data_IF_300491163265
#
_entry.id   IF_300491163265
#
_cell.length_a   1.000
_cell.length_b   1.000
_cell.length_c   1.000
_cell.angle_alpha   90.00
_cell.angle_beta   90.00
_cell.angle_gamma   90.00
#
_symmetry.space_group_name_H-M   'P 1'
#
loop_
_entity.id
_entity.type
_entity.pdbx_description
1 polymer ?
#
# COMPACT_ATOMS: atom_id res chain seq x y z
N UNK A 1 -10.66 -8.37 -4.55
CA UNK A 1 -9.11 -7.64 -4.02
C UNK A 1 -9.93 -6.29 -2.93
N UNK A 2 -8.56 -5.84 -1.86
CA UNK A 2 -9.37 -4.77 -0.78
C UNK A 2 -8.23 -3.40 -1.30
N UNK A 3 -8.23 -2.32 -1.06
CA UNK A 3 -7.31 -0.70 -1.03
C UNK A 3 -6.74 -0.93 0.30
N UNK A 4 -5.60 -0.71 0.21
CA UNK A 4 -4.58 -0.67 0.80
C UNK A 4 -4.34 1.61 1.37
N UNK A 5 -4.70 1.93 1.48
CA UNK A 5 -4.21 3.39 1.47
C UNK A 5 -2.64 3.31 2.32
N UNK A 6 -1.79 3.91 1.99
CA UNK A 6 -0.18 4.11 2.50
C UNK A 6 -0.35 5.47 3.45
N UNK A 7 0.58 5.07 4.50
CA UNK A 7 1.18 6.33 5.27
C UNK A 7 2.45 6.10 5.14
N UNK A 8 3.31 7.08 4.79
CA UNK A 8 4.98 6.51 4.97
C UNK A 8 4.61 7.44 6.49
N UNK A 9 5.67 7.43 7.95
CA UNK A 9 5.82 8.14 8.80
C UNK A 9 7.27 8.13 8.68
N UNK A 10 7.21 9.46 9.12
CA UNK A 10 9.00 10.01 9.41
C UNK A 10 9.02 10.89 10.48
N UNK A 11 9.52 11.27 11.21
CA UNK A 11 9.93 11.92 12.60
C UNK A 11 8.18 11.56 13.09
N UNK A 12 7.20 10.96 13.37
CA UNK A 12 5.98 10.66 13.74
C UNK A 12 4.89 11.48 12.83
N UNK A 13 5.27 11.46 11.91
CA UNK A 13 3.85 12.30 11.02
C UNK A 13 3.98 12.05 9.54
N UNK A 14 2.89 11.92 9.00
CA UNK A 14 2.48 11.22 7.85
C UNK A 14 2.94 12.01 6.69
N UNK A 15 3.75 11.67 6.20
CA UNK A 15 4.74 12.49 5.19
C UNK A 15 4.87 11.83 3.47
N UNK A 16 5.24 12.26 2.20
CA UNK A 16 6.45 11.58 1.16
C UNK A 16 7.02 12.08 0.70
N UNK A 17 8.16 10.70 0.86
CA UNK A 17 9.03 11.45 0.05
C UNK A 17 9.29 11.43 -1.71
N UNK A 18 9.88 12.31 -1.78
CA UNK A 18 10.01 13.07 -3.56
C UNK A 18 11.08 11.88 -3.71
N UNK A 19 10.38 10.87 -4.65
CA UNK A 19 11.26 9.54 -5.57
C UNK A 19 12.48 9.15 -4.06
N UNK A 20 12.19 8.80 -3.07
CA UNK A 20 12.76 8.50 -2.20
C UNK A 20 13.69 9.23 -1.46
N UNK A 21 14.01 10.64 -1.65
CA UNK A 21 14.73 11.50 -1.13
C UNK A 21 14.19 12.25 0.34
N UNK A 22 14.72 11.65 0.84
CA UNK A 22 15.07 12.27 2.84
C UNK A 22 15.03 13.39 2.88
N UNK A 23 15.51 14.54 1.47
CA UNK A 23 15.32 15.85 1.41
C UNK A 23 14.74 16.55 0.79
N UNK A 24 13.77 15.82 0.41
CA UNK A 24 12.41 16.13 -0.53
C UNK A 24 10.88 15.67 0.17
N UNK A 25 10.98 16.08 1.45
CA UNK A 25 9.31 15.88 2.34
C UNK A 25 8.43 16.65 2.00
N UNK A 26 7.33 16.12 1.53
CA UNK A 26 6.16 16.52 1.90
C UNK A 26 5.34 16.18 3.18
N UNK A 27 5.13 16.74 3.89
CA UNK A 27 4.14 16.61 5.41
C UNK A 27 2.56 16.60 4.97
N UNK A 28 1.88 15.20 5.20
CA UNK A 28 0.19 15.83 4.71
C UNK A 28 -0.33 15.68 6.18
N UNK A 29 0.16 15.09 6.87
CA UNK A 29 -0.45 15.20 8.25
C UNK A 29 0.45 15.22 9.43
N UNK A 30 0.17 15.90 10.20
CA UNK A 30 1.22 15.87 11.73
C UNK A 30 0.26 14.76 12.49
N UNK A 31 -0.75 13.91 12.58
CA UNK A 31 -1.63 13.45 13.35
C UNK A 31 -1.97 12.11 12.35
N UNK A 32 -0.68 10.64 11.90
CA UNK A 32 -1.13 9.87 11.02
C UNK A 32 -2.51 8.82 11.90
N UNK A 33 -2.60 9.17 13.07
CA UNK A 33 -3.83 8.11 13.75
C UNK A 33 -4.99 8.79 13.16
N UNK A 34 -5.04 10.61 13.10
CA UNK A 34 -6.02 11.04 12.58
C UNK A 34 -6.15 10.66 10.95
N UNK A 35 -5.17 10.59 10.35
CA UNK A 35 -4.99 10.28 9.00
C UNK A 35 -5.74 8.78 8.48
N UNK A 36 -5.66 8.05 9.12
CA UNK A 36 -6.04 6.56 9.16
C UNK A 36 -7.55 6.69 9.99
N UNK A 37 -7.80 7.35 10.22
CA UNK A 37 -8.93 7.12 10.60
C UNK A 37 -9.82 8.03 9.29
N UNK A 38 -9.73 8.81 8.72
CA UNK A 38 -9.94 9.55 7.29
C UNK A 38 -9.87 8.60 6.62
N UNK A 39 -8.93 7.73 6.02
CA UNK A 39 -9.36 6.62 5.06
C UNK A 39 -9.94 5.65 5.76
N UNK A 40 -10.82 5.06 7.33
CA UNK A 40 -11.35 4.04 7.45
C UNK A 40 -13.30 4.88 7.67
N UNK A 41 -13.05 6.37 7.37
CA UNK A 41 -14.17 6.71 7.65
C UNK A 41 -14.67 6.88 5.93
N UNK A 42 -13.65 6.69 4.92
CA UNK A 42 -14.15 6.56 2.96
C UNK A 42 -14.14 5.38 2.76
N UNK A 43 -13.75 4.19 3.93
CA UNK A 43 -14.15 2.55 3.63
C UNK A 43 -12.85 1.78 3.39
N UNK A 44 -12.35 2.64 4.26
CA UNK A 44 -10.78 1.43 3.76
C UNK A 44 -11.31 0.48 5.24
N UNK A 45 -10.76 -0.75 4.76
CA UNK A 45 -10.44 -1.75 5.77
C UNK A 45 -9.08 -2.19 6.31
N UNK A 46 -7.93 -1.92 5.30
CA UNK A 46 -6.63 -1.84 5.49
C UNK A 46 -6.15 -0.54 5.35
N UNK A 47 -4.64 -0.57 5.68
CA UNK A 47 -3.86 0.28 5.45
C UNK A 47 -2.62 -0.26 5.91
N UNK A 48 -2.05 0.11 4.70
CA UNK A 48 -0.29 0.15 4.47
C UNK A 48 0.34 0.86 5.08
N UNK A 49 1.45 0.75 5.82
CA UNK A 49 2.72 1.37 7.04
C UNK A 49 3.89 1.47 6.85
N UNK A 50 4.35 2.54 6.34
CA UNK A 50 5.71 2.16 6.30
C UNK A 50 6.55 3.63 7.25
N UNK A 51 7.52 2.59 8.02
CA UNK A 51 8.21 3.47 9.05
C UNK A 51 9.55 3.68 8.30
N UNK A 52 9.81 5.00 7.78
CA UNK A 52 10.82 5.35 7.03
C UNK A 52 12.15 5.29 7.85
N UNK A 53 12.06 5.80 9.45
CA UNK A 53 12.84 5.95 10.06
C UNK A 53 13.39 4.81 10.36
N UNK A 54 12.64 3.70 10.99
CA UNK A 54 13.14 2.34 10.92
C UNK A 54 13.61 1.95 9.78
N UNK A 55 13.07 2.23 8.29
CA UNK A 55 13.88 2.01 7.32
C UNK A 55 15.16 2.67 7.51
N UNK A 56 15.48 3.08 8.10
CA UNK A 56 17.23 3.61 8.26
C UNK A 56 17.45 3.00 8.90
N UNK A 57 17.32 2.93 10.72
CA UNK A 57 17.91 2.45 11.67
C UNK A 57 17.87 1.14 11.91
N UNK A 58 16.86 0.48 11.05
CA UNK A 58 16.74 -1.26 11.36
C UNK A 58 15.90 -1.60 12.61
N UNK A 59 14.69 -0.87 13.51
CA UNK A 59 13.79 -0.80 14.20
C UNK A 59 13.02 -0.23 14.10
N UNK A 60 11.81 -0.53 14.84
CA UNK A 60 10.25 0.13 14.47
C UNK A 60 10.38 1.75 15.00
N UNK A 61 10.75 2.30 14.46
CA UNK A 61 11.12 3.74 15.65
C UNK A 61 9.82 4.52 16.13
N UNK A 62 8.51 4.18 14.55
CA UNK A 62 7.33 5.05 14.75
C UNK A 62 6.53 3.64 15.26
N UNK A 63 7.18 2.99 16.52
CA UNK A 63 6.42 2.25 17.28
C UNK A 63 4.93 2.77 17.85
N UNK A 64 5.02 4.06 18.42
CA UNK A 64 3.97 4.42 19.61
C UNK A 64 3.43 5.13 18.26
N UNK A 65 3.34 5.14 17.03
CA UNK A 65 2.28 6.35 15.95
C UNK A 65 1.49 5.17 15.51
N UNK A 66 2.37 3.85 15.46
CA UNK A 66 1.40 3.06 15.28
C UNK A 66 0.56 2.10 15.91
N UNK A 67 1.00 2.57 17.14
CA UNK A 67 0.04 1.96 17.95
C UNK A 67 -1.55 2.81 18.44
N UNK A 68 -1.21 4.64 18.09
CA UNK A 68 -2.18 5.35 18.21
C UNK A 68 -3.06 4.68 17.02
N UNK A 69 -2.34 4.70 15.91
CA UNK A 69 -3.14 4.29 14.54
C UNK A 69 -4.31 2.97 15.30
N UNK A 70 -3.28 2.20 16.05
CA UNK A 70 -4.35 0.84 16.14
C UNK A 70 -5.34 0.69 17.20
N UNK A 71 -5.26 1.63 18.16
CA UNK A 71 -6.06 1.97 19.12
C UNK A 71 -7.05 3.10 18.12
N UNK A 72 -7.10 3.73 17.37
CA UNK A 72 -7.83 4.57 16.98
C UNK A 72 -8.65 4.15 16.10
N UNK A 73 -8.51 3.06 15.11
CA UNK A 73 -9.13 2.48 14.15
C UNK A 73 -8.89 0.86 14.28
N UNK A 74 -10.14 0.33 13.47
CA UNK A 74 -10.34 -1.25 13.33
C UNK A 74 -9.54 -1.57 12.09
N UNK A 75 -9.18 -0.90 11.56
CA UNK A 75 -8.22 -0.99 10.35
C UNK A 75 -7.01 -2.29 10.66
N UNK A 76 -7.18 -3.31 9.53
CA UNK A 76 -5.82 -4.24 9.78
C UNK A 76 -4.98 -3.20 8.68
N UNK A 77 -3.92 -3.39 9.63
CA UNK A 77 -2.55 -3.02 9.48
C UNK A 77 -1.75 -3.68 9.30
N UNK A 78 -0.79 -3.52 8.06
CA UNK A 78 0.30 -4.06 7.44
C UNK A 78 1.73 -3.32 7.79
N UNK A 79 2.62 -3.47 8.26
CA UNK A 79 3.89 -2.56 8.55
C UNK A 79 5.18 -2.85 8.00
N UNK A 80 5.67 -2.03 7.40
CA UNK A 80 7.46 -2.17 6.53
C UNK A 80 7.71 -1.07 7.23
N UNK A 81 8.90 -1.44 6.90
CA UNK A 81 10.29 -0.14 7.08
C UNK A 81 11.04 -0.39 8.07
N UNK A 82 12.34 -1.00 8.32
CA UNK A 82 13.20 -1.47 8.42
C UNK A 82 13.52 -2.64 9.78
N UNK A 83 12.59 -3.48 9.47
CA UNK A 83 12.11 -5.03 10.13
C UNK A 83 13.53 -6.14 9.56
N UNK A 84 14.97 -5.70 10.21
CA UNK A 84 15.69 -6.73 9.89
C UNK A 84 15.76 -8.14 11.19
N UNK A 85 14.83 -8.11 12.46
CA UNK A 85 15.18 -8.83 13.18
C UNK A 85 14.01 -9.51 13.54
N UNK A 86 13.88 -10.59 14.27
CA UNK A 86 12.86 -11.27 14.90
C UNK A 86 12.07 -10.63 16.15
N UNK A 87 13.14 -9.85 16.95
CA UNK A 87 12.48 -9.19 17.76
C UNK A 87 12.13 -7.77 17.23
N UNK A 88 12.21 -7.09 16.54
CA UNK A 88 11.26 -6.02 15.73
C UNK A 88 10.44 -6.64 14.59
N UNK A 89 9.97 -7.58 14.39
CA UNK A 89 8.76 -7.97 13.94
C UNK A 89 7.95 -8.19 15.17
N UNK A 90 8.47 -9.04 16.17
CA UNK A 90 7.75 -8.92 17.20
C UNK A 90 6.99 -8.26 17.83
N UNK A 91 7.86 -6.76 17.69
CA UNK A 91 7.47 -5.41 18.73
C UNK A 91 6.49 -5.05 17.52
N UNK A 92 5.72 -4.92 16.74
CA UNK A 92 5.13 -4.58 15.52
C UNK A 92 3.70 -5.72 15.92
N UNK A 93 3.98 -6.91 15.67
CA UNK A 93 2.89 -7.88 16.08
C UNK A 93 2.66 -7.80 17.10
N UNK A 94 2.87 -7.24 18.64
CA UNK A 94 2.74 -7.20 19.68
C UNK A 94 2.14 -6.24 19.94
N UNK A 95 2.33 -5.20 18.96
CA UNK A 95 1.53 -4.22 19.38
C UNK A 95 0.51 -4.08 18.38
N UNK A 96 -0.16 -4.90 17.67
CA UNK A 96 -1.54 -5.40 17.13
C UNK A 96 -1.39 -5.82 15.49
N UNK A 97 -0.29 -5.16 15.01
CA UNK A 97 -0.31 -5.31 13.44
C UNK A 97 -1.09 -6.22 13.10
N UNK A 98 -1.51 -6.76 11.89
CA UNK A 98 -2.58 -7.63 11.41
C UNK A 98 -0.85 -8.43 10.57
N UNK A 99 0.29 -7.62 10.18
CA UNK A 99 1.19 -8.46 9.27
C UNK A 99 2.37 -7.18 8.85
N UNK A 100 3.53 -8.10 9.13
CA UNK A 100 4.80 -7.01 9.14
C UNK A 100 5.58 -7.41 7.48
N UNK A 101 5.82 -6.72 6.94
CA UNK A 101 6.53 -6.03 5.36
C UNK A 101 8.43 -6.70 5.57
N UNK A 102 8.49 -7.68 5.06
CA UNK A 102 9.98 -8.43 5.01
C UNK A 102 10.36 -7.57 3.59
N UNK A 103 11.18 -6.89 3.40
CA UNK A 103 11.43 -6.23 2.41
C UNK A 103 13.09 -6.55 1.98
N UNK A 104 14.10 -5.61 2.48
CA UNK A 104 15.36 -5.88 1.89
C UNK A 104 15.81 -7.13 2.49
N UNK A 105 15.32 -7.76 3.88
CA UNK A 105 16.02 -8.71 4.59
C UNK A 105 15.79 -9.71 4.15
N UNK A 106 14.82 -9.99 3.47
CA UNK A 106 14.20 -11.38 2.42
C UNK A 106 15.39 -11.68 1.90
N UNK A 107 16.19 -10.82 0.95
CA UNK A 107 17.73 -11.10 -0.14
C UNK A 107 18.73 -11.51 0.77
N UNK A 108 18.89 -10.66 1.92
CA UNK A 108 20.54 -9.98 2.20
C UNK A 108 20.50 -11.69 3.58
N UNK A 109 19.26 -11.50 4.07
CA UNK A 109 18.82 -12.87 5.20
C UNK A 109 18.10 -13.91 5.01
N UNK A 110 18.30 -15.28 4.27
CA UNK A 110 17.46 -15.82 4.23
C UNK A 110 16.95 -16.69 5.24
N UNK A 111 17.77 -17.15 6.39
CA UNK A 111 17.87 -17.72 7.78
C UNK A 111 17.20 -17.05 8.74
N UNK A 112 17.28 -15.48 9.00
CA UNK A 112 15.99 -14.47 9.20
C UNK A 112 14.26 -14.57 8.30
N UNK A 113 14.78 -14.79 7.12
CA UNK A 113 13.24 -15.11 6.71
C UNK A 113 12.84 -16.30 7.18
N UNK A 114 13.58 -17.29 6.96
CA UNK A 114 13.13 -18.76 7.06
C UNK A 114 12.62 -18.70 8.91
N UNK A 115 13.11 -18.41 9.72
CA UNK A 115 13.16 -18.32 11.15
C UNK A 115 12.27 -17.08 11.24
N UNK A 116 11.35 -16.26 10.58
CA UNK A 116 10.35 -15.53 10.97
C UNK A 116 9.23 -16.18 10.40
N UNK A 117 9.21 -16.88 9.45
CA UNK A 117 7.86 -17.62 9.18
C UNK A 117 7.66 -18.77 10.28
N UNK A 118 8.58 -19.59 10.75
CA UNK A 118 8.71 -20.56 11.26
C UNK A 118 7.98 -19.95 12.83
N UNK A 119 8.73 -18.64 13.30
CA UNK A 119 7.91 -18.59 14.36
C UNK A 119 6.24 -17.79 14.11
N UNK A 120 6.08 -16.90 13.28
CA UNK A 120 4.80 -15.92 12.83
C UNK A 120 3.97 -16.43 12.51
N UNK A 121 4.38 -17.33 11.48
CA UNK A 121 3.58 -17.73 10.32
C UNK A 121 3.12 -17.33 9.15
N UNK A 122 2.75 -18.16 7.87
CA UNK A 122 3.23 -17.05 6.52
C UNK A 122 2.04 -15.89 6.49
N UNK A 123 0.81 -16.00 7.36
CA UNK A 123 -0.29 -15.08 7.50
C UNK A 123 -0.14 -13.97 7.62
N UNK A 124 1.31 -13.43 9.05
CA UNK A 124 1.58 -12.91 9.96
C UNK A 124 2.52 -11.72 8.88
N UNK A 125 3.28 -12.30 7.85
CA UNK A 125 4.34 -11.19 7.03
C UNK A 125 3.49 -11.51 5.46
N UNK A 126 4.70 -10.73 4.98
CA UNK A 126 4.48 -10.01 3.75
C UNK A 126 5.76 -9.75 2.84
N UNK A 127 6.10 -10.76 2.26
CA UNK A 127 7.59 -10.10 1.22
C UNK A 127 7.09 -8.57 0.23
N UNK A 128 7.82 -7.86 0.75
CA UNK A 128 8.14 -6.50 0.28
C UNK A 128 9.20 -6.87 -0.90
N UNK A 129 8.59 -7.03 -2.36
CA UNK A 129 9.48 -7.14 -3.37
C UNK A 129 9.42 -5.93 -4.44
N UNK A 130 10.81 -4.92 -4.52
CA UNK A 130 10.72 -3.99 -5.44
C UNK A 130 10.60 -4.47 -7.19
N UNK A 131 9.73 -4.22 -7.63
CA UNK A 131 10.06 -4.60 -9.60
C UNK A 131 10.36 -2.94 -9.90
N UNK A 132 11.17 -3.62 -11.00
CA UNK A 132 11.34 -2.07 -11.36
C UNK A 132 11.58 -2.45 -13.34
N UNK A 133 10.53 -1.86 -14.16
CA UNK A 133 10.54 -2.41 -15.06
C UNK A 133 9.85 -3.45 -15.93
N UNK A 134 8.73 -3.79 -14.84
CA UNK A 134 8.06 -5.17 -14.96
C UNK A 134 9.25 -6.36 -14.82
N UNK A 135 10.57 -5.84 -14.13
CA UNK A 135 10.55 -6.85 -13.64
C UNK A 135 11.24 -6.63 -11.80
N UNK A 136 10.92 -8.26 -11.02
CA UNK A 136 11.31 -8.20 -9.84
C UNK A 136 12.51 -7.67 -10.09
N UNK A 137 13.13 -6.74 -8.69
CA UNK A 137 14.53 -6.44 -8.88
C UNK A 137 15.56 -7.67 -7.86
N UNK A 138 14.66 -8.67 -7.87
CA UNK A 138 15.25 -10.02 -6.87
C UNK A 138 15.91 -10.80 -8.49
N UNK A 139 17.12 -10.96 -8.60
CA UNK A 139 17.96 -11.38 -9.76
C UNK A 139 16.68 -13.00 -10.27
N UNK A 140 16.30 -12.97 -11.26
CA UNK A 140 15.18 -14.32 -11.79
C UNK A 140 13.47 -14.04 -11.99
N UNK A 141 13.47 -12.92 -11.89
CA UNK A 141 11.83 -12.94 -12.13
C UNK A 141 11.90 -11.62 -13.65
N UNK A 142 10.59 -12.46 -14.31
CA UNK A 142 11.03 -11.63 -15.62
C UNK A 142 9.62 -10.99 -16.22
N UNK A 143 8.31 -11.89 -15.12
CA UNK A 143 6.99 -11.13 -15.84
C UNK A 143 6.30 -11.28 -14.48
N UNK A 144 5.54 -10.24 -14.55
CA UNK A 144 4.92 -9.80 -13.27
C UNK A 144 3.47 -10.61 -12.77
N UNK A 145 2.92 -11.15 -13.79
CA UNK A 145 2.11 -12.44 -13.42
C UNK A 145 2.57 -13.78 -13.23
N UNK A 146 3.74 -13.76 -13.47
CA UNK A 146 4.55 -14.89 -12.82
C UNK A 146 4.88 -14.95 -12.00
N UNK A 147 4.99 -13.99 -10.74
CA UNK A 147 5.19 -14.07 -9.30
C UNK A 147 4.16 -13.99 -8.43
N UNK A 148 2.53 -14.00 -8.74
CA UNK A 148 2.16 -14.94 -8.17
C UNK A 148 1.60 -16.17 -8.17
N UNK A 149 2.05 -16.91 -9.56
CA UNK A 149 2.02 -18.13 -10.15
C UNK A 149 3.52 -18.82 -9.50
N UNK A 150 4.52 -18.40 -9.58
CA UNK A 150 5.81 -18.55 -8.30
C UNK A 150 6.01 -18.88 -7.01
N UNK A 151 5.19 -18.06 -6.37
CA UNK A 151 5.04 -18.02 -4.75
C UNK A 151 3.73 -18.85 -4.11
N UNK A 152 2.67 -18.94 -5.57
CA UNK A 152 1.69 -20.12 -4.68
C UNK A 152 0.69 -19.30 -3.91
N UNK A 153 0.80 -17.99 -3.65
CA UNK A 153 -0.24 -16.80 -2.75
C UNK A 153 -0.27 -15.71 -3.82
N UNK A 154 -1.76 -15.24 -3.43
CA UNK A 154 -1.61 -14.32 -3.98
C UNK A 154 -1.03 -12.75 -3.70
N UNK A 155 -1.14 -11.75 -4.46
CA UNK A 155 0.12 -10.57 -4.23
C UNK A 155 -0.30 -9.41 -4.66
N UNK A 156 0.53 -8.58 -3.30
CA UNK A 156 -0.57 -7.15 -3.12
C UNK A 156 0.28 -6.31 -4.32
N UNK A 157 -0.65 -5.57 -5.03
CA UNK A 157 0.54 -4.43 -6.38
C UNK A 157 0.60 -2.89 -5.58
N UNK A 158 1.43 -2.91 -5.65
CA UNK A 158 2.41 -1.31 -5.46
C UNK A 158 3.15 -0.95 -6.49
N UNK A 159 2.42 0.63 -6.74
CA UNK A 159 3.30 1.46 -7.56
C UNK A 159 2.15 1.05 -8.92
N UNK A 160 2.23 3.17 -9.28
CA UNK A 160 1.61 2.76 -10.80
C UNK A 160 0.32 3.19 -10.85
N UNK A 161 -0.11 2.57 -9.67
CA UNK A 161 -1.87 3.25 -9.51
C UNK A 161 -2.22 4.87 -9.54
N UNK A 162 -2.41 5.19 -10.36
CA UNK A 162 -3.47 6.64 -9.97
C UNK A 162 -4.63 6.75 -9.88
N UNK A 163 -5.62 6.01 -10.67
CA UNK A 163 -6.89 6.18 -11.04
C UNK A 163 -7.66 4.60 -10.54
N UNK A 164 -9.41 4.91 -10.20
CA UNK A 164 -9.78 3.89 -10.57
C UNK A 164 -10.01 2.91 -11.70
N UNK A 165 -9.45 3.67 -13.02
CA UNK A 165 -9.27 3.04 -13.89
C UNK A 165 -8.19 1.98 -14.26
N UNK A 166 -6.53 2.32 -13.41
CA UNK A 166 -5.73 1.62 -13.42
C UNK A 166 -5.86 0.41 -12.29
N UNK A 167 -6.85 0.25 -11.39
CA UNK A 167 -7.25 -0.43 -10.51
C UNK A 167 -8.07 -1.78 -10.98
N UNK A 168 -9.10 -1.24 -12.11
CA UNK A 168 -9.96 -1.97 -12.95
C UNK A 168 -9.03 -3.16 -13.98
N UNK A 169 -7.89 -2.35 -14.39
CA UNK A 169 -7.32 -2.65 -15.45
C UNK A 169 -6.50 -3.88 -14.84
N UNK A 170 -6.81 -4.35 -13.54
CA UNK A 170 -6.11 -5.73 -13.22
C UNK A 170 -7.82 -6.61 -12.88
N UNK A 171 -8.75 -6.49 -13.46
CA UNK A 171 -10.06 -7.95 -13.03
C UNK A 171 -9.21 -8.90 -14.00
N UNK A 172 -8.43 -9.02 -15.24
CA UNK A 172 -7.68 -10.38 -15.97
C UNK A 172 -7.01 -10.83 -14.96
N UNK A 173 -6.36 -10.24 -13.76
CA UNK A 173 -5.87 -11.20 -12.90
C UNK A 173 -6.63 -10.61 -11.07
N UNK A 174 -7.19 -10.38 -10.92
CA UNK A 174 -8.01 -10.36 -9.64
C UNK A 174 -7.69 -11.50 -9.15
N UNK A 175 -7.85 -12.85 -9.62
CA UNK A 175 -7.78 -13.99 -8.44
C UNK A 175 -6.21 -14.53 -8.23
N UNK A 176 -5.39 -13.87 -8.61
CA UNK A 176 -3.53 -13.52 -7.78
C UNK A 176 -3.67 -12.16 -7.14
N UNK A 177 -4.74 -11.46 -7.43
CA UNK A 177 -4.23 -10.15 -6.49
C UNK A 177 -5.30 -10.02 -4.97
N UNK A 178 -4.36 -9.91 -3.91
CA UNK A 178 -5.20 -9.48 -2.92
C UNK A 178 -5.32 -8.25 -2.33
N UNK A 179 -4.91 -7.33 -3.07
CA UNK A 179 -5.01 -5.95 -2.52
C UNK A 179 -4.15 -4.77 -3.47
N UNK A 180 -4.45 -3.86 -3.50
CA UNK A 180 -3.91 -3.01 -3.84
C UNK A 180 -3.21 -1.78 -3.18
N UNK A 181 -2.18 -0.75 -2.77
CA UNK A 181 -1.63 -0.22 -2.31
C UNK A 181 -1.60 1.20 -3.10
N UNK A 182 -1.68 2.04 -2.64
CA UNK A 182 -1.96 3.46 -3.06
C UNK A 182 -1.76 4.20 -2.33
N UNK A 183 -0.62 5.56 -2.30
CA UNK A 183 -0.78 6.61 -1.48
C UNK A 183 -0.27 7.91 -2.05
N UNK A 184 0.28 8.51 -2.81
CA UNK A 184 0.60 9.04 -3.95
C UNK A 184 -0.74 9.60 -4.16
N UNK A 185 -1.56 8.85 -4.90
CA UNK A 185 -2.55 9.01 -5.74
C UNK A 185 -4.11 10.25 -5.00
N UNK A 186 -3.77 9.22 -3.76
CA UNK A 186 -4.98 9.45 -2.79
C UNK A 186 -4.45 11.09 -2.74
N UNK A 187 -3.33 11.40 -1.81
CA UNK A 187 -2.88 13.03 -1.13
C UNK A 187 -2.71 13.90 -2.18
N UNK A 188 -2.68 13.30 -3.59
CA UNK A 188 -2.61 13.95 -5.00
C UNK A 188 -4.02 15.01 -5.75
N UNK A 189 -5.34 13.74 -5.26
CA UNK A 189 -6.57 13.70 -4.97
C UNK A 189 -7.07 12.90 -6.35
N UNK A 190 -5.90 12.21 -7.27
CA UNK A 190 -6.11 11.92 -8.25
C UNK A 190 -7.12 10.42 -8.30
N UNK A 191 -7.44 9.90 -7.19
CA UNK A 191 -8.10 8.84 -6.66
C UNK A 191 -8.19 9.02 -5.21
N UNK A 192 -9.71 9.05 -5.09
CA UNK A 192 -10.40 9.03 -3.63
C UNK A 192 -10.27 7.76 -2.99
N UNK A 193 -10.47 7.61 -1.84
CA UNK A 193 -10.51 6.10 -0.83
C UNK A 193 -11.39 5.54 -1.29
N UNK A 194 -12.86 5.96 -1.44
CA UNK A 194 -14.11 5.22 -2.29
C UNK A 194 -14.26 5.03 -3.09
N UNK A 195 -13.49 5.39 -4.51
CA UNK A 195 -13.43 5.39 -5.84
C UNK A 195 -12.47 3.99 -5.45
N UNK A 196 -11.23 4.30 -4.90
CA UNK A 196 -10.25 3.05 -4.76
C UNK A 196 -11.34 1.67 -4.46
N UNK A 197 -11.66 1.99 -3.20
CA UNK A 197 -12.50 0.57 -2.68
C UNK A 197 -13.26 0.37 -3.63
N UNK A 198 -14.39 1.39 -3.94
CA UNK A 198 -15.38 0.87 -5.11
C UNK A 198 -14.53 0.06 -6.49
N UNK A 199 -13.59 0.53 -6.99
CA UNK A 199 -13.07 -0.21 -8.25
C UNK A 199 -12.83 -1.48 -7.90
N UNK A 200 -11.83 -1.49 -6.52
CA UNK A 200 -11.39 -3.12 -5.56
C UNK A 200 -12.56 -4.60 -5.52
N UNK A 201 -14.03 -3.80 -4.92
CA UNK A 201 -15.20 -4.17 -5.09
C UNK A 201 -16.02 -4.42 -6.41
N UNK A 202 -15.91 -4.18 -7.67
CA UNK A 202 -15.89 -4.07 -8.70
C UNK A 202 -17.06 -3.33 -9.22
N UNK A 203 -17.57 -2.52 -7.84
CA UNK A 203 -18.94 -1.95 -7.83
C UNK A 203 -18.90 -0.58 -8.02
N UNK A 204 -17.62 -0.02 -8.62
CA UNK A 204 -17.60 1.31 -9.40
C UNK A 204 -17.71 1.24 -10.91
N UNK A 205 -18.82 1.54 -11.25
CA UNK A 205 -19.50 1.73 -12.61
C UNK A 205 -19.08 3.54 -13.06
N UNK A 206 -18.78 3.19 -14.41
CA UNK A 206 -18.39 4.60 -14.60
C UNK A 206 -19.43 5.73 -15.14
N UNK A 207 -20.59 5.52 -14.99
CA UNK A 207 -21.83 6.51 -15.56
C UNK A 207 -21.92 7.43 -14.78
N UNK A 208 -21.05 8.21 -13.54
CA UNK A 208 -20.95 9.15 -12.66
C UNK A 208 -19.93 10.38 -13.00
N UNK A 209 -19.04 9.79 -14.16
CA UNK A 209 -17.76 10.85 -14.57
C UNK A 209 -18.11 11.12 -15.89
N UNK A 210 -18.80 10.48 -16.76
CA UNK A 210 -19.31 10.69 -18.89
C UNK A 210 -20.33 11.72 -19.13
N UNK A 211 -20.82 11.91 -18.13
CA UNK A 211 -21.84 13.05 -17.87
C UNK A 211 -21.48 14.34 -18.67
N UNK A 212 -20.76 15.02 -18.03
CA UNK A 212 -20.40 16.50 -18.19
C UNK A 212 -19.40 16.53 -19.52
N UNK A 213 -18.95 15.38 -20.18
CA UNK A 213 -17.49 15.96 -20.97
C UNK A 213 -18.12 15.54 -22.67
N UNK A 214 -19.50 14.40 -22.29
CA UNK A 214 -20.29 14.24 -24.10
C UNK A 214 -20.93 14.40 -24.00
N UNK A 215 -21.74 15.55 -23.72
CA UNK A 215 -22.91 16.07 -24.69
C UNK A 215 -22.15 16.69 -25.92
N UNK A 216 -22.72 15.67 -27.32
CA UNK A 216 -22.38 15.99 -28.41
C UNK A 216 -22.95 17.26 -28.53
N UNK A 217 -22.59 18.35 -29.13
CA UNK A 217 -23.01 20.00 -29.63
C UNK A 217 -23.76 19.64 -30.31
N UNK A 218 -24.69 20.74 -29.66
CA UNK A 218 -26.04 20.76 -30.64
C UNK A 218 -25.70 21.24 -32.25
N UNK A 219 -26.28 21.29 -33.11
CA UNK A 219 -26.09 21.93 -34.60
C UNK A 219 -26.04 23.63 -34.31
N UNK A 220 -27.20 23.86 -33.24
CA UNK A 220 -27.03 25.04 -33.03
C UNK A 220 -25.46 26.08 -32.46
N UNK A 221 -25.17 24.82 -31.74
CA UNK A 221 -23.74 25.23 -30.83
C UNK A 221 -22.23 25.31 -31.98
N UNK A 222 -22.38 24.57 -32.77
CA UNK A 222 -21.96 24.51 -34.41
C UNK A 222 -21.69 25.27 -35.27
N UNK A 223 -22.69 26.16 -35.16
CA UNK A 223 -23.09 27.83 -36.40
C UNK A 223 -22.99 29.08 -35.71
N UNK A 224 -22.10 28.81 -34.55
CA UNK A 224 -21.75 30.28 -33.85
C UNK A 224 -20.26 30.02 -33.61
#
# INVERSE_FOLDING_TARGET
>A
MYLLPAIDLLDGRAVRLAKGDYHAVTVYNDDPAYQAQLFEEAGATWLHVVDLDGAKSGNPDNLEVVRAILARTSLKVEVGGGVRSLEAADRLLDAGATRVILGTALVRDPDFAQAAIEKFGPDALVAGIDAKAGEAAVAGWTEGSGVAAAFGNPVIVSGGIATAADIRALAPIADAVEGVITGRAIYEGTLTVADGVAACDGTFQLSDQLEEEERPLTIEELES
#
